data_IF_438578512512
#
_entry.id   IF_438578512512
#
_cell.length_a   1.000
_cell.length_b   1.000
_cell.length_c   1.000
_cell.angle_alpha   90.00
_cell.angle_beta   90.00
_cell.angle_gamma   90.00
#
_symmetry.space_group_name_H-M   'P 1'
#
loop_
_entity.id
_entity.type
_entity.pdbx_description
1 polymer ?
#
# COMPACT_ATOMS: atom_id res chain seq x y z
N UNK A 1 -7.99 12.33 12.89
CA UNK A 1 -8.48 13.68 11.94
C UNK A 1 -9.84 13.79 11.24
N UNK A 2 -9.55 14.53 10.65
CA UNK A 2 -10.91 14.99 9.78
C UNK A 2 -10.58 15.46 8.77
N UNK A 3 -11.20 14.79 7.32
CA UNK A 3 -10.58 14.32 6.03
C UNK A 3 -11.91 15.20 5.41
N UNK A 4 -11.43 16.45 4.42
CA UNK A 4 -12.53 17.51 3.52
C UNK A 4 -12.03 17.03 2.58
N UNK A 5 -12.61 17.08 1.58
CA UNK A 5 -12.02 17.52 0.11
C UNK A 5 -12.21 18.74 0.06
N UNK A 6 -10.98 19.43 -0.62
CA UNK A 6 -10.59 21.03 -1.25
C UNK A 6 -10.57 20.96 -2.11
N UNK A 7 -11.33 22.34 -2.80
CA UNK A 7 -10.97 22.76 -4.53
C UNK A 7 -9.80 23.65 -4.44
N UNK A 8 -8.88 23.24 -5.10
CA UNK A 8 -7.62 24.58 -5.20
C UNK A 8 -7.63 25.17 -6.70
N UNK A 9 -6.64 26.32 -6.96
CA UNK A 9 -6.20 26.43 -8.06
C UNK A 9 -5.97 25.28 -9.26
N UNK A 10 -5.36 24.31 -8.44
CA UNK A 10 -4.73 23.16 -9.30
C UNK A 10 -5.95 22.39 -9.47
N UNK A 11 -6.94 21.85 -8.93
CA UNK A 11 -7.75 21.18 -9.13
C UNK A 11 -8.36 20.68 -7.48
N UNK A 12 -9.01 19.40 -7.10
CA UNK A 12 -9.78 18.96 -6.39
C UNK A 12 -8.28 18.28 -5.57
N UNK A 13 -8.74 18.07 -4.13
CA UNK A 13 -7.42 18.16 -3.15
C UNK A 13 -7.92 18.10 -1.79
N UNK A 14 -6.82 17.09 -0.97
CA UNK A 14 -7.92 16.22 0.29
C UNK A 14 -7.28 17.30 1.47
N UNK A 15 -8.06 17.62 2.32
CA UNK A 15 -7.21 18.37 3.83
C UNK A 15 -7.74 17.50 4.94
N UNK A 16 -6.46 16.84 5.45
CA UNK A 16 -6.76 16.09 6.67
C UNK A 16 -6.76 17.61 7.82
N UNK A 17 -6.97 17.72 9.05
CA UNK A 17 -7.20 18.42 9.86
C UNK A 17 -7.31 17.57 11.19
N UNK A 18 -6.36 17.99 12.40
CA UNK A 18 -6.00 17.67 13.07
C UNK A 18 -7.07 18.00 14.01
N UNK A 19 -7.81 16.75 14.82
CA UNK A 19 -8.73 17.16 15.34
C UNK A 19 -8.00 17.61 16.99
N UNK A 20 -8.61 18.40 17.78
CA UNK A 20 -8.00 19.54 19.57
C UNK A 20 -8.34 18.30 20.29
N UNK A 21 -9.15 17.24 20.38
CA UNK A 21 -9.17 16.54 21.14
C UNK A 21 -8.34 15.10 20.90
N UNK A 22 -7.93 14.96 19.91
CA UNK A 22 -6.80 13.96 19.59
C UNK A 22 -5.31 14.24 20.23
N UNK A 23 -4.80 13.13 20.85
CA UNK A 23 -3.99 13.15 21.84
C UNK A 23 -2.51 13.48 21.13
N UNK A 24 -2.51 14.39 19.84
CA UNK A 24 -1.11 14.13 19.08
C UNK A 24 -1.58 15.91 19.30
N UNK A 25 -0.29 16.15 19.62
CA UNK A 25 0.25 18.06 19.54
C UNK A 25 -0.02 18.73 18.00
N UNK A 26 0.48 17.79 17.17
CA UNK A 26 0.87 18.79 16.07
C UNK A 26 0.79 17.18 14.55
N UNK A 27 0.57 17.10 13.23
CA UNK A 27 0.94 16.66 11.99
C UNK A 27 2.21 16.46 11.78
N UNK A 28 3.38 16.74 12.34
CA UNK A 28 4.62 16.73 11.72
C UNK A 28 4.79 15.37 11.61
N UNK A 29 4.82 14.47 12.77
CA UNK A 29 5.43 12.89 11.98
C UNK A 29 4.51 12.45 10.82
N UNK A 30 3.16 12.73 10.58
CA UNK A 30 2.62 12.03 9.30
C UNK A 30 3.32 12.85 8.03
N UNK A 31 3.39 14.41 8.32
CA UNK A 31 3.89 14.84 7.31
C UNK A 31 5.56 14.39 6.50
N UNK A 32 6.23 14.39 7.78
CA UNK A 32 7.26 13.48 7.67
C UNK A 32 7.61 12.21 7.41
N UNK A 33 6.64 11.65 7.37
CA UNK A 33 6.76 10.32 6.90
C UNK A 33 5.90 10.25 5.19
N UNK A 34 4.94 11.35 4.89
CA UNK A 34 4.29 11.40 3.67
C UNK A 34 5.26 11.62 2.59
N UNK A 35 6.15 12.96 3.08
CA UNK A 35 7.12 13.11 2.56
C UNK A 35 8.35 12.40 2.40
N UNK A 36 8.72 11.75 3.05
CA UNK A 36 9.57 10.53 2.74
C UNK A 36 9.31 9.87 1.58
N UNK A 37 8.10 9.01 2.18
CA UNK A 37 7.67 8.22 0.92
C UNK A 37 7.27 8.54 -0.08
N UNK A 38 6.52 10.05 -0.79
CA UNK A 38 6.48 10.78 -1.49
C UNK A 38 8.02 10.83 -2.38
N UNK A 39 8.84 10.83 -2.36
CA UNK A 39 10.26 10.92 -2.92
C UNK A 39 10.20 9.49 -3.17
N UNK A 40 10.28 8.52 -3.22
CA UNK A 40 10.03 7.04 -4.02
C UNK A 40 8.41 6.49 -4.50
N UNK A 41 7.57 7.65 -4.58
CA UNK A 41 6.27 8.01 -5.67
C UNK A 41 5.04 7.29 -5.11
N UNK A 42 5.47 6.86 -3.99
CA UNK A 42 4.83 6.16 -2.93
C UNK A 42 3.83 6.90 -2.21
N UNK A 43 2.41 6.96 -2.33
CA UNK A 43 1.52 7.55 -1.34
C UNK A 43 0.41 8.67 -2.59
N UNK A 44 -0.18 8.96 -1.75
CA UNK A 44 -0.73 10.49 -2.53
C UNK A 44 -0.14 11.22 -1.92
N UNK A 45 0.12 12.51 -3.02
CA UNK A 45 1.28 13.82 -3.24
C UNK A 45 0.87 14.61 -2.16
N UNK A 46 1.70 14.84 -1.05
CA UNK A 46 1.40 16.27 -0.41
C UNK A 46 2.05 17.65 -1.28
N UNK A 47 0.73 18.37 -0.80
CA UNK A 47 0.76 19.21 -2.09
C UNK A 47 1.14 20.88 -0.59
N UNK A 48 0.85 20.60 0.57
CA UNK A 48 0.97 21.54 1.54
C UNK A 48 0.99 21.36 2.81
N UNK A 49 1.32 21.69 3.97
CA UNK A 49 1.17 21.46 5.24
C UNK A 49 1.02 22.77 6.04
N UNK A 50 0.48 22.73 7.22
CA UNK A 50 0.60 23.26 8.51
C UNK A 50 0.89 22.19 9.69
N UNK A 51 1.24 23.11 10.81
CA UNK A 51 1.27 22.28 12.18
C UNK A 51 -0.07 21.12 12.41
N UNK A 52 -0.86 21.68 11.88
CA UNK A 52 -2.41 21.38 12.16
C UNK A 52 -3.22 20.66 11.05
N UNK A 53 -2.51 20.92 9.37
CA UNK A 53 -3.34 20.48 8.24
C UNK A 53 -2.52 19.99 6.84
N UNK A 54 -3.05 18.97 6.59
CA UNK A 54 -1.95 18.25 5.57
C UNK A 54 -3.13 18.49 4.20
N UNK A 55 -2.24 19.22 2.74
CA UNK A 55 -3.07 19.11 1.90
C UNK A 55 -2.41 18.15 1.01
N UNK A 56 -3.24 17.38 0.68
CA UNK A 56 -2.56 16.69 -0.85
C UNK A 56 -3.45 15.79 -1.42
N UNK A 57 -2.48 15.30 -2.82
CA UNK A 57 -3.24 14.81 -3.48
C UNK A 57 -4.29 14.28 -3.23
N UNK A 58 -6.05 14.21 -3.90
CA UNK A 58 -7.06 13.62 -4.17
C UNK A 58 -6.89 12.70 -4.83
N UNK A 59 -7.25 11.72 -4.15
CA UNK A 59 -6.89 10.06 -5.13
C UNK A 59 -8.45 9.98 -5.59
N UNK A 60 -8.78 9.95 -6.56
CA UNK A 60 -10.02 9.37 -7.16
C UNK A 60 -10.23 8.40 -7.09
N UNK A 61 -11.01 6.99 -6.85
CA UNK A 61 -11.10 5.39 -6.48
C UNK A 61 -11.76 5.03 -5.46
N UNK A 62 -11.76 3.59 -5.23
CA UNK A 62 -12.35 3.34 -4.00
C UNK A 62 -11.44 2.05 -3.50
N UNK A 63 -11.82 1.38 -2.40
CA UNK A 63 -11.13 1.29 -1.28
C UNK A 63 -10.94 0.03 -1.14
N UNK A 64 -9.40 -0.71 -0.98
CA UNK A 64 -9.15 -1.87 -1.60
C UNK A 64 -9.77 -3.09 -1.47
N UNK A 65 -10.80 -3.00 -0.31
CA UNK A 65 -11.99 -3.58 0.21
C UNK A 65 -13.05 -3.90 -0.50
N UNK A 66 -13.48 -2.71 -1.51
CA UNK A 66 -14.34 -2.54 -2.26
C UNK A 66 -14.34 -2.71 -3.69
N UNK A 67 -13.14 -2.64 -3.59
CA UNK A 67 -12.33 -3.38 -5.44
C UNK A 67 -12.31 -4.68 -4.80
N UNK A 68 -11.99 -5.42 -3.74
CA UNK A 68 -11.67 -6.77 -3.71
C UNK A 68 -13.08 -7.67 -3.89
N UNK A 69 -14.50 -6.82 -3.42
CA UNK A 69 -15.71 -7.25 -3.53
C UNK A 69 -16.18 -7.29 -5.03
N UNK A 70 -15.38 -6.78 -5.90
CA UNK A 70 -15.97 -6.34 -7.67
C UNK A 70 -14.89 -6.73 -7.63
N UNK A 71 -13.91 -7.77 -7.32
CA UNK A 71 -12.62 -8.27 -8.37
C UNK A 71 -12.75 -9.12 -9.16
N UNK A 72 -14.19 -9.66 -9.87
CA UNK A 72 -14.87 -10.55 -10.88
C UNK A 72 -14.79 -9.85 -11.77
N UNK A 73 -15.35 -8.36 -12.01
CA UNK A 73 -15.28 -7.24 -12.76
C UNK A 73 -13.85 -7.04 -13.50
N UNK A 74 -12.84 -7.19 -12.79
CA UNK A 74 -11.56 -7.07 -13.65
C UNK A 74 -11.20 -8.49 -14.50
N UNK A 75 -10.33 -7.66 -15.24
CA UNK A 75 -9.30 -9.39 -16.34
C UNK A 75 -8.58 -9.62 -15.37
N UNK A 76 -8.20 -10.82 -15.26
CA UNK A 76 -6.99 -11.68 -14.27
C UNK A 76 -5.52 -10.58 -14.38
N UNK A 77 -5.47 -10.12 -15.77
CA UNK A 77 -4.15 -9.20 -15.70
C UNK A 77 -4.51 -8.21 -15.37
N UNK A 78 -5.50 -7.61 -15.19
CA UNK A 78 -5.75 -6.31 -14.53
C UNK A 78 -5.80 -6.39 -12.95
N UNK A 79 -5.98 -7.64 -12.38
CA UNK A 79 -5.84 -7.76 -10.89
C UNK A 79 -4.08 -8.16 -10.61
N UNK A 80 -3.50 -9.03 -11.35
CA UNK A 80 -2.04 -8.84 -11.17
C UNK A 80 -1.55 -7.52 -11.00
N UNK A 81 -1.73 -7.03 -12.04
CA UNK A 81 -1.66 -5.50 -12.31
C UNK A 81 -1.55 -4.49 -10.94
N UNK A 82 -2.16 -4.66 -10.40
CA UNK A 82 -2.71 -3.89 -9.30
C UNK A 82 -1.73 -4.44 -8.13
N UNK A 83 -2.13 -5.77 -7.62
CA UNK A 83 -1.48 -6.68 -6.72
C UNK A 83 -0.14 -6.27 -7.04
N UNK A 84 0.62 -6.42 -7.74
CA UNK A 84 1.91 -6.50 -8.17
C UNK A 84 2.42 -5.17 -8.16
N UNK A 85 2.02 -3.79 -8.32
CA UNK A 85 1.99 -2.95 -7.47
C UNK A 85 2.17 -2.11 -6.43
N UNK A 86 0.86 -2.92 -5.82
CA UNK A 86 0.64 -2.75 -4.51
C UNK A 86 1.98 -3.44 -3.54
N UNK A 87 2.21 -4.75 -4.03
CA UNK A 87 2.95 -5.67 -3.39
C UNK A 87 4.34 -4.87 -3.22
N UNK A 88 4.78 -4.23 -4.84
CA UNK A 88 5.93 -3.53 -5.18
C UNK A 88 6.26 -1.89 -4.31
N UNK A 89 5.27 -1.38 -3.83
CA UNK A 89 5.20 -0.50 -2.80
C UNK A 89 5.51 -0.78 -1.43
N UNK A 90 5.00 -2.18 -0.94
CA UNK A 90 5.21 -2.73 0.80
C UNK A 90 6.80 -3.28 0.76
N UNK A 91 6.98 -3.50 -0.49
CA UNK A 91 8.71 -4.03 -0.81
C UNK A 91 9.52 -2.74 -0.58
N UNK A 92 8.88 -1.84 -1.26
CA UNK A 92 9.80 -0.63 -1.44
C UNK A 92 10.22 0.03 0.26
N UNK A 93 8.69 0.42 1.09
CA UNK A 93 8.51 0.47 1.64
C UNK A 93 9.61 -0.15 3.00
N UNK A 94 9.31 -1.69 3.19
CA UNK A 94 10.27 -2.49 3.80
C UNK A 94 11.83 -1.95 3.48
N UNK A 95 12.46 -2.18 2.23
CA UNK A 95 13.83 -1.98 1.88
C UNK A 95 14.08 -0.22 2.50
N UNK A 96 13.29 0.61 2.73
CA UNK A 96 13.70 2.10 3.10
C UNK A 96 13.32 2.14 4.61
N UNK A 97 13.31 1.06 5.02
CA UNK A 97 12.67 1.02 6.45
C UNK A 97 11.62 2.08 7.30
N UNK A 98 10.57 1.52 6.46
CA UNK A 98 9.68 2.56 6.93
C UNK A 98 8.24 1.48 7.03
N UNK A 99 8.22 1.38 8.30
CA UNK A 99 6.66 0.80 8.33
C UNK A 99 4.98 1.07 8.30
N UNK A 100 4.16 0.68 7.81
CA UNK A 100 3.24 1.40 7.48
C UNK A 100 2.43 1.31 9.07
N UNK A 101 2.48 0.58 10.04
CA UNK A 101 1.91 -0.21 11.20
C UNK A 101 0.40 -0.34 10.73
N UNK A 102 -0.37 -0.59 9.90
CA UNK A 102 -1.55 -0.20 9.55
C UNK A 102 -2.21 -1.60 8.49
N UNK A 103 -1.30 -2.17 7.84
CA UNK A 103 -1.27 -2.49 6.78
C UNK A 103 -1.82 -4.18 6.92
N UNK A 104 -1.49 -4.54 8.19
CA UNK A 104 -2.65 -6.41 8.48
C UNK A 104 -3.96 -6.16 8.48
N UNK A 105 -4.79 -4.68 8.04
CA UNK A 105 -5.66 -4.63 7.87
C UNK A 105 -6.15 -3.23 6.98
N UNK A 106 -5.50 -3.66 5.61
CA UNK A 106 -5.35 -2.73 4.29
C UNK A 106 -6.73 -2.69 3.91
N UNK A 107 -7.72 -2.85 4.46
CA UNK A 107 -9.32 -2.58 3.99
C UNK A 107 -9.44 -1.06 3.75
N UNK A 108 -9.13 -0.15 4.74
CA UNK A 108 -9.29 1.31 4.51
C UNK A 108 -7.63 1.93 4.26
N UNK A 109 -6.93 1.65 4.02
CA UNK A 109 -5.58 2.20 3.89
C UNK A 109 -5.02 2.01 2.77
N UNK A 110 -5.58 1.51 1.58
CA UNK A 110 -5.55 1.48 0.21
C UNK A 110 -6.67 1.51 -0.53
N UNK A 111 -6.31 2.60 -1.21
CA UNK A 111 -6.94 3.29 -2.51
C UNK A 111 -7.02 2.46 -3.99
N UNK A 112 -7.72 2.21 -4.43
CA UNK A 112 -7.18 1.73 -6.14
C UNK A 112 -7.65 2.70 -6.66
N UNK A 113 -7.20 3.51 -7.80
CA UNK A 113 -7.26 4.65 -8.73
C UNK A 113 -8.55 4.39 -9.48
N UNK A 114 -9.66 4.98 -10.15
CA UNK A 114 -10.48 4.62 -11.09
C UNK A 114 -10.04 4.04 -12.16
N UNK A 115 -9.20 5.32 -12.88
CA UNK A 115 -8.23 6.02 -13.88
C UNK A 115 -7.61 4.51 -14.38
N UNK A 116 -6.51 4.25 -13.54
CA UNK A 116 -5.07 3.55 -14.36
C UNK A 116 -5.44 2.30 -13.23
N UNK A 117 -6.14 2.28 -12.47
CA UNK A 117 -6.23 0.31 -11.15
C UNK A 117 -4.76 0.42 -10.18
N UNK A 118 -4.44 1.85 -10.33
CA UNK A 118 -3.30 1.81 -9.25
C UNK A 118 -3.26 1.84 -7.98
N UNK A 119 -3.02 1.28 -6.96
CA UNK A 119 -2.75 1.59 -5.75
C UNK A 119 -2.49 2.21 -5.40
N UNK A 120 -2.94 2.79 -4.60
CA UNK A 120 -2.22 4.09 -3.34
C UNK A 120 -2.56 4.06 -1.91
N UNK A 121 -1.45 3.61 -1.29
CA UNK A 121 -1.21 3.54 0.05
C UNK A 121 -1.75 4.99 0.70
N UNK A 122 -2.43 5.19 1.80
CA UNK A 122 -3.18 5.80 2.71
C UNK A 122 -2.99 6.44 4.35
N UNK A 123 -2.64 7.31 4.36
CA UNK A 123 -2.93 7.50 6.14
C UNK A 123 -1.29 6.89 6.72
N UNK A 124 -0.32 7.50 6.72
CA UNK A 124 0.99 7.24 7.23
C UNK A 124 1.27 7.70 8.73
N UNK A 125 -0.19 8.06 9.27
CA UNK A 125 -0.03 8.49 10.98
C UNK A 125 0.69 7.49 11.96
N UNK A 126 0.72 6.21 11.25
CA UNK A 126 0.86 5.57 12.21
C UNK A 126 2.36 4.60 11.73
N UNK A 127 2.97 5.43 10.75
CA UNK A 127 4.16 4.99 10.09
C UNK A 127 4.63 5.00 11.07
N UNK A 128 6.27 4.15 11.01
CA UNK A 128 7.36 4.67 11.76
C UNK A 128 8.69 4.01 10.89
N UNK A 129 9.71 4.77 11.70
CA UNK A 129 10.98 4.52 10.82
C UNK A 129 11.97 3.09 11.87
N UNK A 130 11.76 3.50 12.70
CA UNK A 130 12.50 2.56 13.96
C UNK A 130 11.20 1.40 14.51
N UNK A 131 10.32 1.20 13.92
CA UNK A 131 9.76 -0.29 14.17
C UNK A 131 10.23 -1.01 13.11
N UNK A 132 10.34 -2.51 13.36
CA UNK A 132 10.25 -3.47 12.69
C UNK A 132 9.29 -3.82 11.15
N UNK A 133 9.79 -3.48 9.74
CA UNK A 133 8.97 -3.64 9.14
C UNK A 133 8.71 -4.89 8.80
N UNK A 134 7.19 -4.65 8.09
CA UNK A 134 6.39 -5.50 7.89
C UNK A 134 5.54 -5.47 6.63
N UNK A 135 5.27 -4.46 5.89
CA UNK A 135 4.23 -3.99 5.24
C UNK A 135 4.18 -4.69 4.14
N UNK A 136 5.28 -5.95 3.42
CA UNK A 136 5.13 -6.99 2.49
C UNK A 136 4.20 -8.07 2.94
N UNK A 137 5.09 -8.39 4.59
CA UNK A 137 3.71 -9.38 5.02
C UNK A 137 2.75 -9.72 5.50
N UNK A 138 2.38 -8.11 6.31
CA UNK A 138 1.58 -7.93 6.46
C UNK A 138 0.03 -7.66 4.82
N UNK A 139 0.53 -7.11 3.95
CA UNK A 139 -0.17 -6.85 2.98
C UNK A 139 -0.63 -8.33 2.60
N UNK A 140 0.18 -9.14 2.39
CA UNK A 140 -0.09 -10.99 1.85
C UNK A 140 -0.96 -11.42 2.52
N UNK A 141 -0.56 -11.41 4.05
CA UNK A 141 -1.65 -11.92 5.13
C UNK A 141 -2.80 -11.44 4.54
N UNK A 142 -3.16 -9.88 4.56
CA UNK A 142 -4.78 -9.51 4.09
C UNK A 142 -5.30 -10.22 3.08
N UNK A 143 -4.38 -10.19 1.61
CA UNK A 143 -4.98 -10.39 0.35
C UNK A 143 -4.93 -12.03 0.50
N UNK A 144 -4.15 -13.05 1.04
CA UNK A 144 -4.19 -14.44 0.23
C UNK A 144 -4.49 -15.31 1.09
N UNK A 145 -4.47 -15.03 2.99
CA UNK A 145 -5.07 -15.50 3.76
C UNK A 145 -5.92 -15.42 4.79
N UNK A 146 -6.48 -14.31 3.99
CA UNK A 146 -8.18 -13.86 4.74
C UNK A 146 -8.79 -14.91 3.72
N UNK A 147 -9.98 -15.50 4.59
CA UNK A 147 -10.67 -16.55 3.92
C UNK A 147 -11.52 -15.61 3.14
N UNK A 148 -11.83 -14.41 3.47
CA UNK A 148 -13.15 -13.66 2.39
C UNK A 148 -12.55 -13.44 1.18
N UNK A 149 -10.93 -13.13 0.85
CA UNK A 149 -10.39 -12.85 -0.08
C UNK A 149 -9.64 -14.03 -1.14
N UNK A 150 -9.55 -15.28 -0.02
CA UNK A 150 -8.79 -16.42 -0.50
C UNK A 150 -9.49 -17.09 -1.79
N UNK A 151 -10.84 -17.46 -1.99
CA UNK A 151 -11.55 -17.95 -2.65
C UNK A 151 -11.50 -17.17 -4.43
N UNK A 152 -11.54 -15.58 -4.03
CA UNK A 152 -11.34 -15.05 -5.35
C UNK A 152 -10.76 -15.05 -5.53
N UNK A 153 -9.20 -14.59 -4.99
CA UNK A 153 -7.79 -14.97 -5.36
C UNK A 153 -7.48 -15.66 -5.86
N UNK A 154 -7.90 -17.19 -5.92
CA UNK A 154 -7.55 -18.38 -6.55
C UNK A 154 -8.32 -18.59 -7.94
N UNK A 155 -9.31 -18.21 -7.66
CA UNK A 155 -10.87 -18.08 -9.03
C UNK A 155 -9.74 -17.31 -10.18
N UNK A 156 -8.87 -16.53 -9.64
CA UNK A 156 -8.63 -15.21 -10.65
C UNK A 156 -7.07 -15.77 -11.01
N UNK A 157 -6.15 -15.75 -9.67
CA UNK A 157 -5.03 -15.94 -10.15
C UNK A 157 -4.19 -17.64 -10.35
N UNK A 158 -5.48 -18.41 -10.01
CA UNK A 158 -4.72 -19.87 -10.26
C UNK A 158 -4.52 -20.12 -8.68
N UNK A 159 -4.39 -21.00 -8.29
CA UNK A 159 -3.93 -22.25 -7.38
C UNK A 159 -2.65 -21.45 -6.50
N UNK A 160 -3.28 -21.24 -5.21
CA UNK A 160 -1.48 -20.64 -4.20
C UNK A 160 -1.95 -21.12 -3.01
N UNK A 161 -0.54 -21.98 -3.22
CA UNK A 161 -0.55 -22.71 -2.50
C UNK A 161 -0.14 -22.15 -0.82
N UNK A 162 -1.00 -22.29 0.16
CA UNK A 162 -0.70 -21.47 1.72
C UNK A 162 0.67 -21.77 1.83
N UNK A 163 0.99 -22.90 2.04
CA UNK A 163 1.64 -23.68 2.66
C UNK A 163 3.17 -22.58 2.26
N UNK A 164 3.39 -22.69 0.91
CA UNK A 164 4.41 -22.35 0.21
C UNK A 164 4.35 -20.64 0.19
N UNK A 165 3.51 -20.08 0.32
CA UNK A 165 3.25 -19.01 0.82
C UNK A 165 3.87 -18.34 2.22
N UNK A 166 3.43 -19.15 2.79
CA UNK A 166 3.86 -19.21 4.39
C UNK A 166 5.49 -19.54 4.69
N UNK A 167 5.65 -20.07 3.80
CA UNK A 167 7.74 -20.40 3.38
C UNK A 167 8.03 -19.34 2.96
N UNK A 168 7.89 -18.94 2.31
CA UNK A 168 8.08 -17.75 1.22
C UNK A 168 8.54 -16.61 2.22
N UNK A 169 7.50 -15.67 2.85
CA UNK A 169 6.73 -14.71 4.08
C UNK A 169 7.92 -15.41 5.13
N UNK A 170 8.17 -16.53 5.81
CA UNK A 170 9.28 -16.76 6.84
C UNK A 170 10.56 -16.51 6.57
N UNK A 171 11.28 -16.93 5.37
CA UNK A 171 12.30 -16.42 4.30
C UNK A 171 12.54 -14.83 3.95
N UNK A 172 11.46 -14.55 3.89
CA UNK A 172 11.46 -12.49 3.57
C UNK A 172 11.75 -11.79 5.30
N UNK A 173 11.08 -12.68 6.07
CA UNK A 173 10.89 -12.31 7.33
C UNK A 173 12.60 -12.13 7.97
N UNK A 174 13.47 -13.04 7.51
CA UNK A 174 14.48 -13.21 7.71
C UNK A 174 16.09 -12.29 6.91
N UNK A 175 15.16 -12.29 5.46
CA UNK A 175 15.89 -11.70 4.64
C UNK A 175 15.52 -11.24 3.39
N UNK A 176 15.22 -10.07 3.40
CA UNK A 176 14.19 -8.80 2.68
C UNK A 176 15.13 -8.70 1.25
N UNK A 177 15.62 -9.73 1.29
CA UNK A 177 15.93 -9.72 -0.44
C UNK A 177 15.20 -9.72 -1.73
N UNK A 178 15.48 -9.46 -2.97
CA UNK A 178 15.06 -9.54 -4.01
C UNK A 178 14.37 -10.84 -4.10
N UNK A 179 14.98 -11.42 -3.92
CA UNK A 179 14.71 -12.75 -4.27
C UNK A 179 14.04 -13.62 -3.41
N UNK A 180 13.49 -13.33 -2.49
CA UNK A 180 12.75 -13.68 -1.25
C UNK A 180 11.48 -12.85 -1.88
N UNK A 181 11.41 -11.70 -2.16
CA UNK A 181 10.67 -10.77 -2.90
C UNK A 181 9.84 -11.17 -3.94
N UNK A 182 10.55 -11.98 -5.30
CA UNK A 182 10.33 -12.14 -6.55
C UNK A 182 9.85 -13.92 -5.93
N UNK A 183 10.23 -14.40 -4.88
CA UNK A 183 9.59 -15.78 -4.69
C UNK A 183 8.17 -15.59 -4.27
N UNK A 184 8.07 -14.58 -3.50
CA UNK A 184 6.43 -14.48 -3.24
C UNK A 184 5.40 -14.25 -3.77
N UNK A 185 6.25 -13.01 -5.09
CA UNK A 185 5.15 -13.12 -6.10
C UNK A 185 5.29 -14.00 -7.13
N UNK A 186 6.35 -14.92 -7.28
CA UNK A 186 5.94 -16.00 -7.95
C UNK A 186 4.73 -17.40 -6.96
N UNK A 187 4.87 -17.55 -5.68
CA UNK A 187 4.01 -17.98 -5.18
C UNK A 187 2.66 -17.22 -5.33
N UNK A 188 2.53 -16.26 -4.88
CA UNK A 188 1.00 -15.84 -6.02
C UNK A 188 0.65 -15.54 -6.70
N UNK A 189 1.50 -16.53 -7.86
CA UNK A 189 0.86 -16.16 -9.38
C UNK A 189 0.91 -14.63 -10.19
N UNK A 190 2.37 -13.66 -9.40
CA UNK A 190 1.96 -12.43 -10.29
C UNK A 190 3.21 -12.37 -10.31
N UNK A 191 3.65 -11.89 -11.72
CA UNK A 191 4.45 -11.65 -12.64
C UNK A 191 4.80 -9.54 -12.18
N UNK A 192 6.67 -9.82 -11.93
CA UNK A 192 7.06 -8.09 -11.39
C UNK A 192 6.45 -7.02 -12.71
N UNK A 193 5.95 -6.07 -12.26
CA UNK A 193 5.84 -4.94 -13.35
C UNK A 193 7.22 -4.34 -13.66
N UNK A 194 7.23 -3.77 -15.07
CA UNK A 194 8.40 -3.38 -15.65
C UNK A 194 8.77 -2.04 -15.56
N UNK A 195 7.72 -1.22 -14.36
CA UNK A 195 8.46 -0.14 -13.89
C UNK A 195 8.99 -0.24 -12.44
N UNK A 196 9.00 -1.64 -11.84
CA UNK A 196 9.60 -1.57 -10.67
C UNK A 196 10.92 -2.36 -11.18
N UNK A 197 11.35 -2.65 -12.17
CA UNK A 197 12.36 -3.30 -12.61
C UNK A 197 13.67 -2.80 -12.01
N UNK A 198 14.20 -1.57 -12.23
CA UNK A 198 15.39 -0.07 -12.01
C UNK A 198 14.81 -0.09 -10.74
N UNK A 199 14.09 0.29 -9.94
CA UNK A 199 13.27 0.71 -8.51
C UNK A 199 14.22 -0.11 -7.77
N UNK A 200 13.94 -1.11 -7.95
CA UNK A 200 14.45 -2.46 -6.96
C UNK A 200 15.78 -2.60 -7.21
N UNK A 201 16.75 -2.02 -8.29
CA UNK A 201 17.79 -2.94 -8.34
C UNK A 201 19.03 -1.98 -7.24
N UNK A 202 17.85 -1.03 -5.95
CA UNK A 202 19.47 -0.58 -5.35
C UNK A 202 19.46 -1.67 -4.24
N UNK A 203 20.69 -2.14 -4.14
CA UNK A 203 21.29 -2.92 -3.43
C UNK A 203 21.20 -3.08 -2.25
#
# INVERSE_FOLDING_TARGET
>A
SVIVLASTSSGLAVVKIRRTDAGKKNMYHEIDMLAYVNSFGIGPQLLGYTENMILMEYVEGCLLKDWLIKIYQNTPERVRHTLSSLMSQCYMMDRMLVDHGELTNASKHVIIRTNDISPVIIDFESASRTRMVKNLTSICQYLFMNKSNMKAMQDILGVISLESLRGALMDYKIRRSRECFLRIMRTCNIRMPERYRDALLFK
#
